data_IF_948143225074
#
_entry.id   IF_948143225074
#
_cell.length_a   1.000
_cell.length_b   1.000
_cell.length_c   1.000
_cell.angle_alpha   90.00
_cell.angle_beta   90.00
_cell.angle_gamma   90.00
#
_symmetry.space_group_name_H-M   'P 1'
#
loop_
_entity.id
_entity.type
_entity.pdbx_description
1 polymer ?
#
# COMPACT_ATOMS: atom_id res chain seq x y z
N UNK A 1 18.32 5.43 -0.02
CA UNK A 1 17.66 5.01 0.29
C UNK A 1 18.33 4.82 2.06
N UNK A 2 17.63 5.91 2.59
CA UNK A 2 18.05 6.07 4.13
C UNK A 2 17.76 6.78 4.70
N UNK A 3 16.86 7.56 4.27
CA UNK A 3 16.00 8.86 4.75
C UNK A 3 14.90 8.90 5.92
N UNK A 4 13.83 7.97 5.40
CA UNK A 4 12.67 7.58 6.40
C UNK A 4 12.61 6.78 7.21
N UNK A 5 13.57 5.60 7.26
CA UNK A 5 14.38 4.99 8.38
C UNK A 5 14.57 5.84 9.44
N UNK A 6 15.86 6.24 9.08
CA UNK A 6 16.25 7.67 9.96
C UNK A 6 15.50 8.43 10.95
N UNK A 7 14.29 9.00 9.94
CA UNK A 7 13.53 9.91 10.61
C UNK A 7 12.52 8.96 11.73
N UNK A 8 11.97 7.93 11.45
CA UNK A 8 11.51 7.05 12.30
C UNK A 8 11.78 6.78 13.59
N UNK A 9 13.28 6.19 13.38
CA UNK A 9 13.79 5.84 14.46
C UNK A 9 14.40 7.15 15.88
N UNK A 10 14.46 8.19 14.78
CA UNK A 10 14.84 9.38 15.90
C UNK A 10 13.57 10.43 16.33
N UNK A 11 12.41 9.75 15.78
CA UNK A 11 11.04 9.82 16.57
C UNK A 11 10.84 8.83 17.27
N UNK A 12 11.04 7.80 17.21
CA UNK A 12 10.58 6.76 18.61
C UNK A 12 12.22 7.63 19.83
N UNK A 13 12.66 7.70 19.60
CA UNK A 13 13.95 8.15 20.57
C UNK A 13 13.43 9.29 21.07
N UNK A 14 13.05 10.31 20.38
CA UNK A 14 12.10 11.44 20.91
C UNK A 14 10.96 11.36 22.08
N UNK A 15 9.96 10.23 21.33
CA UNK A 15 8.82 10.26 22.17
C UNK A 15 9.04 9.60 23.16
N UNK A 16 10.67 8.26 23.37
CA UNK A 16 11.05 8.01 24.53
C UNK A 16 11.64 8.11 25.26
N UNK A 17 12.16 9.76 25.13
CA UNK A 17 12.79 10.23 25.93
C UNK A 17 11.39 11.29 27.08
N UNK A 18 10.77 11.92 26.05
CA UNK A 18 9.49 12.58 26.41
C UNK A 18 8.77 11.84 27.17
N UNK A 19 8.33 10.44 27.13
CA UNK A 19 7.79 9.46 28.06
C UNK A 19 8.77 9.00 29.23
N UNK A 20 9.28 9.26 29.39
CA UNK A 20 11.02 9.19 30.33
C UNK A 20 10.94 10.62 31.51
N UNK A 21 10.52 11.70 30.80
CA UNK A 21 10.71 12.56 31.62
C UNK A 21 9.21 13.35 32.19
N UNK A 22 7.62 12.96 31.80
CA UNK A 22 6.41 13.07 32.45
C UNK A 22 5.72 11.64 33.46
N UNK A 23 4.83 11.98 33.94
CA UNK A 23 4.05 11.15 34.79
C UNK A 23 2.85 11.15 34.22
N UNK A 24 1.99 10.09 34.69
CA UNK A 24 0.37 9.63 34.48
C UNK A 24 -0.18 9.40 33.04
N UNK A 25 -1.37 9.93 32.49
CA UNK A 25 -1.89 9.80 31.41
C UNK A 25 -1.21 10.09 29.99
N UNK A 26 -0.20 11.12 30.39
CA UNK A 26 0.75 11.50 29.06
C UNK A 26 1.69 10.29 28.64
N UNK A 27 2.39 10.00 29.55
CA UNK A 27 3.28 8.55 29.28
C UNK A 27 2.35 7.42 28.60
N UNK A 28 1.44 7.54 28.98
CA UNK A 28 0.13 6.57 27.70
C UNK A 28 0.17 7.12 26.10
N UNK A 29 0.19 7.88 26.01
CA UNK A 29 0.34 8.98 24.81
C UNK A 29 1.25 8.87 24.11
N UNK A 30 2.37 8.72 24.97
CA UNK A 30 3.85 8.60 23.92
C UNK A 30 4.35 7.34 23.82
N UNK A 31 3.73 6.51 24.33
CA UNK A 31 4.00 4.89 24.54
C UNK A 31 3.22 4.63 23.16
N UNK A 32 1.90 4.74 23.00
CA UNK A 32 0.90 4.30 22.06
C UNK A 32 1.73 5.07 20.76
N UNK A 33 2.13 6.34 20.62
CA UNK A 33 3.16 6.76 19.05
C UNK A 33 4.13 6.02 19.18
N UNK A 34 4.96 5.57 19.96
CA UNK A 34 6.03 4.42 19.60
C UNK A 34 5.58 3.87 19.18
N UNK A 35 4.81 2.88 19.76
CA UNK A 35 4.10 1.59 19.10
C UNK A 35 3.92 1.63 17.78
N UNK A 36 2.96 2.55 17.09
CA UNK A 36 2.61 2.92 16.17
C UNK A 36 3.57 3.00 15.17
N UNK A 37 4.76 4.16 15.36
CA UNK A 37 5.58 4.37 14.47
C UNK A 37 6.43 3.11 14.58
N UNK A 38 6.60 2.45 15.48
CA UNK A 38 7.42 1.29 15.54
C UNK A 38 7.09 0.06 14.20
N UNK A 39 5.58 -0.25 14.63
CA UNK A 39 4.90 -1.05 13.88
C UNK A 39 5.13 -0.30 12.15
N UNK A 40 4.84 0.98 11.96
CA UNK A 40 5.18 1.20 10.69
C UNK A 40 6.25 1.27 10.40
N UNK A 41 7.18 1.49 11.02
CA UNK A 41 8.95 1.17 10.92
C UNK A 41 9.21 -0.45 10.30
N UNK A 42 8.66 -1.55 11.10
CA UNK A 42 8.58 -2.32 11.17
C UNK A 42 7.82 -3.27 9.64
N UNK A 43 6.56 -2.27 9.14
CA UNK A 43 5.66 -2.76 8.17
C UNK A 43 6.78 -1.61 6.86
N UNK A 44 7.58 -0.95 7.03
CA UNK A 44 8.54 -0.76 5.76
C UNK A 44 9.54 -1.38 5.82
N UNK A 45 10.02 -2.06 6.97
CA UNK A 45 11.22 -3.06 6.60
C UNK A 45 10.52 -4.50 6.02
N UNK A 46 9.47 -5.22 6.52
CA UNK A 46 9.08 -6.43 6.03
C UNK A 46 8.86 -5.70 4.06
N UNK A 47 8.24 -4.86 4.13
CA UNK A 47 8.41 -4.39 2.50
C UNK A 47 9.57 -4.67 1.95
N UNK A 48 10.32 -3.79 2.62
CA UNK A 48 11.80 -4.40 1.85
C UNK A 48 12.52 -5.25 1.64
N UNK A 49 12.50 -6.23 2.53
CA UNK A 49 13.37 -7.40 3.34
C UNK A 49 12.18 -8.35 2.03
N UNK A 50 11.19 -8.21 2.03
CA UNK A 50 9.90 -9.20 0.89
C UNK A 50 10.13 -9.05 -0.24
N UNK A 51 10.40 -7.31 -0.79
CA UNK A 51 11.03 -7.19 -2.50
C UNK A 51 12.63 -7.21 -2.59
N UNK A 52 13.61 -7.54 -1.43
CA UNK A 52 14.49 -8.27 -2.13
C UNK A 52 15.17 -9.65 -1.48
N UNK A 53 14.36 -10.68 -1.21
CA UNK A 53 13.87 -11.94 -1.21
C UNK A 53 14.10 -12.78 -2.45
N UNK A 54 15.09 -13.24 -2.55
CA UNK A 54 14.95 -14.01 -4.29
C UNK A 54 13.93 -15.29 -3.95
N UNK A 55 13.80 -15.69 -2.70
CA UNK A 55 12.74 -16.66 -2.51
C UNK A 55 11.28 -16.09 -3.04
N UNK A 56 11.07 -15.05 -3.10
CA UNK A 56 9.14 -14.15 -3.02
C UNK A 56 9.44 -13.75 -4.59
N UNK A 57 10.11 -14.66 -5.61
CA UNK A 57 10.18 -14.07 -7.10
C UNK A 57 9.06 -13.87 -8.22
N UNK A 58 7.87 -14.95 -7.30
CA UNK A 58 7.32 -14.88 -8.55
C UNK A 58 5.63 -14.02 -8.62
N UNK A 59 4.85 -14.17 -10.11
CA UNK A 59 3.98 -13.35 -9.85
C UNK A 59 2.87 -14.23 -8.59
N UNK A 60 2.57 -15.42 -8.63
CA UNK A 60 1.95 -15.62 -7.25
C UNK A 60 1.71 -15.30 -5.89
N UNK A 61 3.79 -15.43 -5.44
CA UNK A 61 3.92 -14.89 -4.29
C UNK A 61 3.67 -13.41 -4.51
N UNK A 62 3.53 -12.38 -5.22
CA UNK A 62 3.00 -10.93 -5.10
C UNK A 62 1.16 -10.80 -4.74
N UNK A 63 0.72 -11.90 -5.48
CA UNK A 63 -0.79 -11.53 -5.24
C UNK A 63 -0.91 -12.11 -4.17
N UNK A 64 -0.04 -13.19 -3.38
CA UNK A 64 -0.66 -13.84 -2.22
C UNK A 64 -0.10 -13.01 -1.38
N UNK A 65 1.16 -12.03 -1.31
CA UNK A 65 0.98 -10.85 -0.45
C UNK A 65 0.42 -9.99 -0.31
N UNK A 66 0.10 -9.77 -1.49
CA UNK A 66 -0.61 -8.37 -1.34
C UNK A 66 -1.99 -8.63 -0.38
N UNK A 67 -2.59 -9.76 -1.21
CA UNK A 67 -3.70 -10.55 -0.42
C UNK A 67 -3.51 -10.30 1.02
N UNK A 68 -2.88 -11.02 1.67
CA UNK A 68 -2.99 -10.81 2.98
C UNK A 68 -2.77 -9.55 3.45
N UNK A 69 -1.70 -8.50 2.75
CA UNK A 69 -1.51 -7.40 3.34
C UNK A 69 -2.71 -6.58 3.48
N UNK A 70 -3.72 -6.53 2.73
CA UNK A 70 -4.78 -6.04 2.53
C UNK A 70 -5.83 -6.36 3.18
N UNK A 71 -6.09 -7.52 3.48
CA UNK A 71 -7.04 -8.44 4.36
C UNK A 71 -6.30 -7.81 5.96
N UNK A 72 -5.43 -7.89 6.26
CA UNK A 72 -4.72 -7.39 7.61
C UNK A 72 -5.17 -6.25 7.25
N UNK A 73 -4.84 -5.20 6.78
CA UNK A 73 -4.87 -3.32 6.69
C UNK A 73 -6.24 -3.14 6.90
N UNK A 74 -7.42 -3.35 6.66
CA UNK A 74 -8.62 -3.40 7.03
C UNK A 74 -9.37 -3.84 8.27
N UNK A 75 -8.67 -5.17 8.94
CA UNK A 75 -9.20 -5.87 9.80
C UNK A 75 -9.31 -4.79 10.67
N UNK A 76 -10.59 -4.88 11.49
CA UNK A 76 -11.10 -4.01 12.09
C UNK A 76 -11.55 -2.50 11.88
N UNK A 77 -10.79 -2.19 10.61
CA UNK A 77 -11.35 -0.75 10.11
C UNK A 77 -12.85 -0.27 10.04
N UNK A 78 -13.45 -1.80 9.99
CA UNK A 78 -15.26 -1.39 9.45
C UNK A 78 -15.55 -1.59 7.59
N UNK A 79 -14.66 -1.19 7.20
CA UNK A 79 -14.34 -1.57 5.76
C UNK A 79 -14.40 -3.10 5.77
N UNK A 80 -15.41 -4.02 4.52
CA UNK A 80 -15.36 -4.69 4.24
C UNK A 80 -14.44 -5.03 2.81
N UNK A 81 -13.63 -5.94 2.84
CA UNK A 81 -12.49 -5.72 1.67
C UNK A 81 -12.33 -7.43 1.51
N UNK A 82 -12.36 -7.44 -0.17
CA UNK A 82 -12.72 -8.59 -0.82
C UNK A 82 -11.50 -8.32 -2.42
N UNK A 83 -10.67 -9.50 -2.03
CA UNK A 83 -9.93 -9.71 -2.98
C UNK A 83 -9.70 -10.95 -3.45
N UNK A 84 -10.11 -10.54 -5.05
CA UNK A 84 -10.16 -11.87 -6.43
C UNK A 84 -9.00 -11.79 -7.32
N UNK A 85 -8.65 -12.95 -7.53
CA UNK A 85 -7.71 -13.56 -8.32
C UNK A 85 -7.89 -14.27 -9.07
N UNK A 86 -7.33 -14.81 -10.48
CA UNK A 86 -7.77 -15.73 -10.80
C UNK A 86 -7.11 -17.06 -10.35
N UNK A 87 -7.76 -18.35 -10.62
CA UNK A 87 -7.47 -19.52 -9.87
C UNK A 87 -6.03 -20.29 -10.47
N UNK A 88 -5.67 -20.33 -11.53
CA UNK A 88 -4.17 -20.04 -12.39
C UNK A 88 -3.92 -18.80 -12.80
N UNK A 89 -2.26 -18.35 -12.05
CA UNK A 89 -1.66 -17.65 -12.59
C UNK A 89 -0.34 -18.36 -13.26
N UNK A 90 0.00 -17.12 -14.24
CA UNK A 90 1.70 -18.37 -14.92
C UNK A 90 2.49 -18.17 -14.17
N UNK A 91 3.59 -18.98 -13.86
CA UNK A 91 4.37 -19.05 -13.50
C UNK A 91 5.28 -18.18 -14.27
N UNK A 92 5.40 -16.58 -13.84
CA UNK A 92 6.20 -15.81 -14.35
C UNK A 92 7.20 -14.88 -13.08
N UNK A 93 8.10 -14.98 -13.58
CA UNK A 93 8.89 -13.95 -12.41
C UNK A 93 9.11 -12.80 -12.92
N UNK A 94 9.34 -12.19 -11.57
CA UNK A 94 8.89 -10.48 -11.52
C UNK A 94 10.48 -10.05 -10.41
N UNK A 95 10.62 -9.29 -11.21
CA UNK A 95 11.78 -7.97 -10.45
C UNK A 95 11.23 -7.38 -9.16
N UNK A 96 12.11 -7.69 -8.35
CA UNK A 96 12.30 -7.04 -6.89
C UNK A 96 11.89 -5.83 -7.15
N UNK A 97 12.26 -4.64 -8.10
CA UNK A 97 11.47 -3.36 -8.19
C UNK A 97 10.10 -2.85 -8.84
N UNK A 98 9.27 -4.37 -9.47
CA UNK A 98 8.22 -4.38 -9.45
C UNK A 98 7.38 -4.79 -8.60
N UNK A 99 7.72 -5.74 -8.12
CA UNK A 99 7.03 -6.29 -6.69
C UNK A 99 6.94 -4.80 -5.22
N UNK A 100 8.10 -4.57 -5.18
CA UNK A 100 8.06 -3.02 -4.32
C UNK A 100 7.24 -2.26 -5.05
N UNK A 101 7.31 -1.63 -6.25
CA UNK A 101 6.72 -0.58 -6.93
C UNK A 101 5.26 -0.96 -6.43
N UNK A 102 4.86 -1.98 -7.16
CA UNK A 102 3.00 -2.21 -7.13
C UNK A 102 2.98 -2.29 -4.94
N UNK A 103 3.48 -2.91 -4.42
CA UNK A 103 3.50 -3.07 -2.88
C UNK A 103 3.64 -1.51 -2.07
N UNK A 104 4.02 -0.21 -3.03
CA UNK A 104 4.04 0.84 -2.36
C UNK A 104 2.78 1.43 -3.08
N UNK A 105 2.61 1.43 -4.26
CA UNK A 105 0.86 1.50 -4.69
C UNK A 105 -0.20 1.17 -4.27
N UNK A 106 -0.02 0.26 -3.80
CA UNK A 106 -1.00 -0.28 -3.46
C UNK A 106 -1.09 -0.15 -1.66
N UNK A 107 -0.06 0.18 -0.92
CA UNK A 107 -0.34 0.81 0.40
C UNK A 107 -0.58 2.27 0.40
N UNK A 108 -0.59 3.43 -0.68
CA UNK A 108 -0.95 4.65 -0.96
C UNK A 108 -2.36 4.42 -0.82
N UNK A 109 -3.03 3.17 -1.90
CA UNK A 109 -4.35 3.61 -2.56
C UNK A 109 -5.01 3.05 -0.85
N UNK A 110 -4.77 2.13 -0.40
CA UNK A 110 -5.26 1.69 0.83
C UNK A 110 -5.63 2.73 1.27
N UNK A 111 -4.67 3.33 1.61
CA UNK A 111 -4.51 4.75 2.46
C UNK A 111 -5.08 5.47 2.62
N UNK A 112 -5.75 5.84 0.86
CA UNK A 112 -5.93 6.68 0.48
C UNK A 112 -8.15 6.76 1.00
N UNK A 113 -8.21 5.17 0.71
CA UNK A 113 -9.37 4.73 0.85
C UNK A 113 -9.52 4.57 2.67
N UNK A 114 -8.96 4.24 3.41
CA UNK A 114 -9.44 4.31 5.08
C UNK A 114 -9.32 5.85 4.87
N UNK A 115 -8.48 6.68 4.67
CA UNK A 115 -8.79 8.38 5.32
C UNK A 115 -9.88 9.28 4.57
N UNK A 116 -10.10 8.65 3.42
CA UNK A 116 -10.55 9.81 2.70
C UNK A 116 -12.01 9.41 2.19
N UNK A 117 -11.94 8.13 1.50
CA UNK A 117 -13.33 7.56 0.70
C UNK A 117 -14.59 7.45 1.58
N UNK A 118 -14.15 7.44 2.73
CA UNK A 118 -15.77 7.06 3.71
C UNK A 118 -16.52 5.86 3.04
N UNK A 119 -15.46 5.21 2.23
CA UNK A 119 -16.00 3.68 1.93
C UNK A 119 -16.54 2.85 2.85
N UNK A 120 -17.88 1.84 2.57
CA UNK A 120 -17.67 0.94 3.45
C UNK A 120 -17.29 -0.54 2.77
N UNK A 121 -16.85 -0.96 1.90
CA UNK A 121 -16.22 -1.71 0.82
C UNK A 121 -15.49 -1.39 -0.10
N UNK A 122 -14.64 -2.37 -0.27
CA UNK A 122 -13.18 -2.22 -0.94
C UNK A 122 -13.10 -3.75 -1.95
N UNK A 123 -13.11 -3.68 -3.43
CA UNK A 123 -12.65 -4.89 -3.86
C UNK A 123 -11.27 -4.68 -5.28
N UNK A 124 -10.62 -5.67 -4.53
CA UNK A 124 -9.11 -5.89 -5.03
C UNK A 124 -9.24 -6.93 -6.58
N UNK A 125 -8.89 -6.71 -7.30
CA UNK A 125 -9.16 -7.42 -8.92
C UNK A 125 -8.12 -7.58 -9.53
N UNK A 126 -7.39 -8.79 -9.22
CA UNK A 126 -6.23 -9.15 -10.01
C UNK A 126 -6.43 -10.22 -11.74
N UNK A 127 -6.16 -9.47 -12.69
CA UNK A 127 -6.77 -10.41 -14.24
C UNK A 127 -5.40 -10.52 -14.41
N UNK A 128 -5.28 -11.70 -14.92
CA UNK A 128 -3.86 -12.23 -16.05
C UNK A 128 -4.56 -12.41 -17.77
N UNK A 129 -4.64 -11.52 -18.62
CA UNK A 129 -5.16 -11.70 -19.76
C UNK A 129 -3.79 -11.70 -21.03
N UNK A 130 -3.82 -12.12 -21.69
CA UNK A 130 -3.10 -11.50 -22.72
C UNK A 130 -1.39 -10.80 -22.75
N UNK A 131 -0.69 -11.69 -21.68
CA UNK A 131 0.19 -11.53 -21.66
C UNK A 131 0.29 -9.90 -20.57
N UNK A 132 -0.88 -9.58 -19.80
CA UNK A 132 -0.54 -8.56 -19.36
C UNK A 132 -1.77 -8.77 -17.89
N UNK A 133 -0.68 -8.24 -16.56
CA UNK A 133 -1.56 -7.79 -15.36
C UNK A 133 -2.48 -6.87 -15.29
N UNK A 134 -3.62 -6.82 -14.95
CA UNK A 134 -4.18 -6.16 -15.10
C UNK A 134 -4.53 -6.19 -13.47
N UNK A 135 -4.22 -4.91 -12.43
CA UNK A 135 -4.90 -4.81 -10.81
C UNK A 135 -5.94 -3.54 -11.10
N UNK A 136 -6.79 -3.92 -10.35
CA UNK A 136 -8.18 -3.31 -9.92
C UNK A 136 -8.35 -2.83 -8.63
N UNK A 137 -8.43 -1.90 -8.56
CA UNK A 137 -9.03 -0.95 -6.45
C UNK A 137 -9.85 -0.73 -6.77
N UNK A 138 -10.91 -0.74 -6.21
CA UNK A 138 -12.06 -0.17 -6.52
C UNK A 138 -12.68 0.00 -4.93
N UNK A 139 -13.36 1.28 -4.68
CA UNK A 139 -13.98 1.67 -3.28
C UNK A 139 -15.28 1.78 -3.64
N UNK A 140 -16.07 1.82 -2.84
CA UNK A 140 -17.36 2.56 -3.26
C UNK A 140 -17.62 3.50 -2.16
N UNK A 141 -16.59 4.52 -2.10
CA UNK A 141 -16.78 5.56 -1.09
C UNK A 141 -17.20 6.95 -1.97
N UNK A 142 -17.35 8.42 -1.30
CA UNK A 142 -17.34 9.35 -2.02
C UNK A 142 -16.76 9.68 -3.54
N UNK A 143 -15.75 9.17 -3.47
CA UNK A 143 -15.01 9.82 -5.28
C UNK A 143 -13.86 10.49 -4.61
N UNK A 144 -12.94 10.93 -5.73
CA UNK A 144 -11.97 11.76 -5.90
C UNK A 144 -12.52 12.87 -6.72
N UNK A 145 -12.01 14.06 -5.78
CA UNK A 145 -12.08 15.44 -7.10
C UNK A 145 -10.55 15.60 -7.44
N UNK A 146 -10.82 15.14 -8.90
CA UNK A 146 -9.88 15.51 -9.96
C UNK A 146 -9.73 16.51 -10.23
N UNK A 147 -10.46 17.23 -9.64
CA UNK A 147 -10.23 19.09 -10.22
C UNK A 147 -9.24 19.78 -8.57
N UNK A 148 -9.01 18.80 -8.06
CA UNK A 148 -8.37 19.12 -6.99
C UNK A 148 -7.61 18.41 -6.35
N UNK A 149 -7.05 18.27 -7.01
CA UNK A 149 -5.84 16.92 -7.13
C UNK A 149 -4.96 17.27 -6.07
N UNK A 150 -4.44 18.36 -6.22
CA UNK A 150 -3.44 18.99 -4.68
C UNK A 150 -3.65 18.55 -3.37
N UNK A 151 -5.32 18.70 -2.93
CA UNK A 151 -5.83 17.79 -2.01
C UNK A 151 -4.88 16.63 -1.53
N UNK A 152 -4.76 15.40 -2.44
CA UNK A 152 -4.13 14.20 -2.18
C UNK A 152 -2.59 14.64 -1.76
N UNK A 153 -2.05 15.44 -1.88
CA UNK A 153 -0.58 15.70 -1.66
C UNK A 153 0.45 15.54 -3.36
N UNK A 154 1.48 15.12 -2.74
CA UNK A 154 2.48 13.88 -3.74
C UNK A 154 2.20 12.62 -4.06
N UNK A 155 0.99 12.21 -3.42
CA UNK A 155 0.69 10.83 -3.58
C UNK A 155 0.48 9.93 -4.67
N UNK A 156 -0.66 10.85 -5.51
CA UNK A 156 -1.18 10.44 -7.02
C UNK A 156 0.49 10.50 -8.04
N UNK A 157 0.69 11.45 -7.44
CA UNK A 157 2.14 11.50 -8.77
C UNK A 157 3.27 10.98 -8.20
N UNK A 158 3.42 10.47 -7.03
CA UNK A 158 4.56 9.41 -6.90
C UNK A 158 4.02 7.95 -7.44
N UNK A 159 2.37 7.36 -7.43
CA UNK A 159 2.26 6.50 -7.94
C UNK A 159 2.02 6.20 -9.23
N UNK A 160 2.35 7.36 -9.76
CA UNK A 160 2.14 7.74 -11.35
C UNK A 160 3.69 7.36 -12.38
N UNK A 161 4.50 8.12 -11.64
CA UNK A 161 6.20 8.10 -11.44
C UNK A 161 6.66 6.34 -10.95
N UNK A 162 5.88 5.95 -10.16
CA UNK A 162 6.49 4.49 -9.67
C UNK A 162 5.84 3.33 -10.83
N UNK A 163 4.66 3.54 -11.11
CA UNK A 163 3.86 2.13 -12.25
C UNK A 163 4.72 2.83 -13.71
N UNK A 164 4.90 4.07 -14.19
CA UNK A 164 5.55 4.44 -15.01
C UNK A 164 7.10 3.67 -15.15
N UNK A 165 7.96 3.97 -14.13
CA UNK A 165 9.05 3.41 -14.07
C UNK A 165 9.27 1.82 -14.56
N UNK A 166 8.22 1.20 -14.05
CA UNK A 166 8.38 -0.19 -14.45
C UNK A 166 7.29 -0.66 -15.59
N UNK A 167 6.98 0.04 -16.55
CA UNK A 167 6.19 -0.03 -17.85
C UNK A 167 4.99 -0.42 -17.23
N UNK A 168 4.35 0.04 -16.66
CA UNK A 168 2.95 -0.30 -16.24
C UNK A 168 2.11 1.04 -16.20
N UNK A 169 0.74 0.93 -16.84
CA UNK A 169 -0.31 1.89 -17.08
C UNK A 169 -1.00 2.45 -15.47
N UNK A 170 -1.45 3.13 -15.16
CA UNK A 170 -2.04 3.86 -14.51
C UNK A 170 -3.25 4.75 -14.50
N UNK A 171 -3.95 4.58 -14.13
CA UNK A 171 -5.55 4.99 -14.38
C UNK A 171 -6.31 5.00 -13.44
N UNK A 172 -6.63 6.33 -12.85
CA UNK A 172 -7.93 6.41 -11.74
C UNK A 172 -9.28 7.13 -12.81
N UNK A 173 -10.09 6.86 -12.00
CA UNK A 173 -11.59 7.35 -12.60
C UNK A 173 -12.71 7.12 -11.05
N UNK A 174 -13.43 7.87 -11.41
CA UNK A 174 -14.52 7.75 -10.34
C UNK A 174 -15.76 6.71 -11.08
N UNK A 175 -16.11 6.08 -10.28
CA UNK A 175 -17.16 4.54 -10.66
C UNK A 175 -17.93 4.20 -9.31
N UNK A 176 -19.38 5.11 -8.80
CA UNK A 176 -19.49 5.10 -7.45
C UNK A 176 -18.53 5.01 -6.04
N UNK A 177 -17.83 5.97 -6.61
CA UNK A 177 -16.91 5.70 -5.80
C UNK A 177 -15.49 5.49 -6.65
N UNK A 178 -14.17 5.42 -6.09
CA UNK A 178 -12.93 5.33 -6.93
C UNK A 178 -12.37 4.17 -7.22
N UNK A 179 -12.15 4.30 -8.34
CA UNK A 179 -11.30 2.82 -9.07
C UNK A 179 -9.88 3.27 -9.68
N UNK A 180 -9.00 2.42 -9.34
CA UNK A 180 -8.06 2.57 -9.55
C UNK A 180 -7.24 1.15 -10.20
N UNK A 181 -6.69 1.20 -11.47
CA UNK A 181 -6.37 0.29 -12.35
C UNK A 181 -4.90 0.49 -12.79
N UNK A 182 -4.04 -0.60 -12.54
CA UNK A 182 -2.57 -0.95 -12.99
C UNK A 182 -2.80 -1.91 -14.04
N UNK A 183 -2.16 -1.26 -15.26
CA UNK A 183 -2.02 -2.38 -16.04
C UNK A 183 -1.34 -2.61 -17.06
N UNK A 184 -0.74 -3.50 -17.17
CA UNK A 184 0.72 -3.93 -18.50
C UNK A 184 1.83 -5.52 -18.35
N UNK A 185 2.22 -5.44 -19.14
CA UNK A 185 2.87 -6.21 -19.18
C UNK A 185 4.00 -6.58 -17.70
N UNK A 186 4.16 -7.39 -17.43
CA UNK A 186 5.04 -7.57 -16.31
C UNK A 186 6.31 -8.25 -16.78
N UNK A 187 7.36 -7.30 -17.17
CA UNK A 187 8.72 -7.33 -17.38
C UNK A 187 9.20 -8.50 -16.46
N UNK A 188 9.92 -9.40 -16.93
CA UNK A 188 10.85 -10.26 -15.96
C UNK A 188 12.54 -9.81 -15.94
#
# INVERSE_FOLDING_TARGET
MHDDLGAGVTSIRLYSELAKSKTGNIIITEVDKISSLADELLNKMNAIIWSMSSSYDTLENLVIYIRSYALEYFENTGIDCRVIFPDNLPHLQVTGQVRRNFFLVIKETLNNILKHSKASKVEIVFRYQSDKLELNIHDNGVGIDLNNIRQFGNGLQNIKKRMQSIGIEFLIENRNGTLVTLKGKINA
#
